data_IF_603029473994
#
_entry.id   IF_603029473994
#
_cell.length_a   1.000
_cell.length_b   1.000
_cell.length_c   1.000
_cell.angle_alpha   90.00
_cell.angle_beta   90.00
_cell.angle_gamma   90.00
#
_symmetry.space_group_name_H-M   'P 1'
#
loop_
_entity.id
_entity.type
_entity.pdbx_description
1 polymer ?
#
# COMPACT_ATOMS: atom_id res chain seq x y z
N UNK A 1 -3.58 -11.98 -17.62
CA UNK A 1 -2.83 -12.88 -17.08
C UNK A 1 -2.93 -12.02 -15.85
N UNK A 2 -2.55 -12.91 -14.99
CA UNK A 2 -2.28 -12.54 -13.62
C UNK A 2 -0.48 -12.78 -13.44
N UNK A 3 -0.40 -11.99 -12.22
CA UNK A 3 1.48 -11.21 -12.63
C UNK A 3 1.31 -12.39 -11.12
N UNK A 4 0.67 -12.88 -9.92
CA UNK A 4 1.29 -13.42 -9.30
C UNK A 4 -0.31 -14.42 -8.65
N UNK A 5 -0.45 -15.63 -7.50
CA UNK A 5 -0.62 -16.15 -7.49
C UNK A 5 -0.74 -16.24 -5.80
N UNK A 6 -2.18 -16.77 -4.93
CA UNK A 6 -1.80 -16.77 -3.98
C UNK A 6 -1.82 -18.50 -2.94
N UNK A 7 -0.55 -18.96 -2.23
CA UNK A 7 -0.47 -20.20 -2.27
C UNK A 7 -1.23 -20.90 -0.99
N UNK A 8 -2.34 -21.44 -1.19
CA UNK A 8 -2.94 -21.76 -0.31
C UNK A 8 -2.49 -22.66 0.92
N UNK A 9 -1.44 -23.20 0.22
CA UNK A 9 -0.52 -24.52 1.19
C UNK A 9 0.62 -23.52 2.28
N UNK A 10 0.82 -22.57 2.25
CA UNK A 10 1.72 -21.83 2.79
C UNK A 10 1.36 -20.73 3.09
N UNK A 11 0.71 -20.90 4.57
CA UNK A 11 -0.40 -19.45 4.95
C UNK A 11 0.25 -19.50 6.57
N UNK A 12 -0.07 -18.63 7.17
CA UNK A 12 0.11 -17.78 8.42
C UNK A 12 -1.26 -17.72 8.67
N UNK A 13 -1.82 -17.50 10.26
CA UNK A 13 -2.58 -16.60 11.09
C UNK A 13 -2.12 -15.51 12.31
N UNK A 14 -2.70 -14.03 11.74
CA UNK A 14 -1.94 -13.19 11.87
C UNK A 14 -3.31 -12.35 12.53
N UNK A 15 -3.79 -12.06 13.86
CA UNK A 15 -5.01 -11.45 14.35
C UNK A 15 -5.99 -12.34 14.15
N UNK A 16 -6.76 -13.44 13.67
CA UNK A 16 -7.79 -14.27 13.86
C UNK A 16 -7.33 -14.47 11.91
N UNK A 17 -7.03 -13.86 10.96
CA UNK A 17 -7.10 -13.14 10.05
C UNK A 17 -5.89 -14.19 9.27
N UNK A 18 -6.54 -15.03 8.13
CA UNK A 18 -5.74 -16.18 7.39
C UNK A 18 -4.87 -15.27 6.69
N UNK A 19 -3.76 -15.62 6.36
CA UNK A 19 -2.95 -14.72 5.55
C UNK A 19 -1.63 -15.49 3.88
N UNK A 20 -1.97 -15.77 2.68
CA UNK A 20 -1.07 -16.22 2.06
C UNK A 20 0.28 -15.89 1.53
N UNK A 21 0.94 -16.78 1.40
CA UNK A 21 2.06 -16.52 0.87
C UNK A 21 2.02 -16.36 -0.61
N UNK A 22 2.62 -15.21 -1.29
CA UNK A 22 2.32 -14.82 -3.24
C UNK A 22 3.61 -15.50 -3.92
N UNK A 23 3.13 -15.98 -4.90
CA UNK A 23 3.82 -16.46 -5.75
C UNK A 23 4.18 -15.54 -6.86
N UNK A 24 5.26 -15.25 -8.27
CA UNK A 24 5.31 -14.95 -9.16
C UNK A 24 4.82 -15.39 -10.03
N UNK A 25 3.76 -15.41 -10.83
CA UNK A 25 3.82 -16.12 -12.42
C UNK A 25 4.36 -15.61 -13.85
N UNK A 26 4.92 -14.69 -13.66
CA UNK A 26 5.75 -13.97 -14.48
C UNK A 26 6.76 -13.02 -14.07
N UNK A 27 7.51 -12.74 -14.82
CA UNK A 27 8.61 -12.41 -14.38
C UNK A 27 8.58 -10.75 -14.22
N UNK A 28 9.19 -9.63 -13.50
CA UNK A 28 8.85 -8.38 -13.56
C UNK A 28 9.62 -7.42 -12.82
N UNK A 29 10.25 -6.41 -13.08
CA UNK A 29 10.79 -5.71 -12.27
C UNK A 29 11.92 -6.30 -11.39
N UNK A 30 12.90 -6.82 -11.78
CA UNK A 30 13.73 -7.42 -10.65
C UNK A 30 13.03 -9.14 -10.52
N UNK A 31 11.97 -9.50 -10.31
CA UNK A 31 11.17 -10.22 -10.02
C UNK A 31 11.34 -11.47 -10.95
N UNK A 32 11.51 -12.40 -10.68
CA UNK A 32 11.89 -13.62 -11.47
C UNK A 32 10.53 -14.73 -10.87
N UNK A 33 9.70 -15.07 -12.38
CA UNK A 33 9.00 -16.06 -12.70
C UNK A 33 9.22 -17.00 -11.20
N UNK A 34 8.23 -17.42 -10.10
CA UNK A 34 8.61 -18.46 -9.25
C UNK A 34 9.10 -17.90 -8.41
N UNK A 35 9.10 -16.53 -8.26
CA UNK A 35 9.76 -16.24 -7.05
C UNK A 35 8.75 -16.16 -5.77
N UNK A 36 9.06 -16.28 -4.48
CA UNK A 36 7.92 -16.30 -3.77
C UNK A 36 8.25 -15.24 -2.54
N UNK A 37 7.35 -14.45 -2.59
CA UNK A 37 7.25 -12.99 -1.96
C UNK A 37 6.53 -13.19 -0.43
N UNK A 38 6.06 -12.14 -0.20
CA UNK A 38 5.19 -11.79 1.30
C UNK A 38 4.50 -12.86 1.38
N UNK A 39 3.29 -11.90 2.38
CA UNK A 39 1.72 -12.47 3.16
C UNK A 39 0.79 -11.42 2.46
N UNK A 40 -0.19 -11.86 1.87
CA UNK A 40 -1.12 -10.97 1.33
C UNK A 40 -2.47 -11.29 2.06
N UNK A 41 -3.94 -11.06 2.10
CA UNK A 41 -5.02 -10.98 2.86
C UNK A 41 -6.00 -12.02 2.14
N UNK A 42 -6.24 -11.09 0.73
CA UNK A 42 -7.11 -11.59 -0.77
C UNK A 42 -6.07 -10.45 -1.60
N UNK A 43 -6.38 -10.88 -3.15
CA UNK A 43 -5.62 -10.09 -4.10
C UNK A 43 -6.14 -8.70 -4.33
N UNK A 44 -7.27 -8.28 -3.67
CA UNK A 44 -7.60 -6.72 -3.42
C UNK A 44 -5.89 -5.97 -2.65
N UNK A 45 -5.23 -6.54 -1.68
CA UNK A 45 -4.04 -6.23 -1.03
C UNK A 45 -2.69 -5.75 -2.06
N UNK A 46 -2.69 -6.48 -2.84
CA UNK A 46 -1.72 -6.25 -4.04
C UNK A 46 -2.35 -6.16 -5.29
N UNK A 47 -2.10 -5.01 -6.61
CA UNK A 47 -2.25 -5.01 -7.34
C UNK A 47 -1.55 -6.26 -8.51
N UNK A 48 -2.54 -6.58 -9.54
CA UNK A 48 -2.05 -7.93 -10.38
C UNK A 48 -1.62 -6.93 -11.33
N UNK A 49 -1.71 -5.63 -11.72
CA UNK A 49 -0.75 -4.74 -12.51
C UNK A 49 0.38 -3.94 -11.89
N UNK A 50 1.12 -3.41 -12.89
CA UNK A 50 2.17 -2.45 -12.66
C UNK A 50 3.16 -3.43 -12.12
N UNK A 51 4.14 -2.62 -11.29
CA UNK A 51 5.49 -3.45 -10.65
C UNK A 51 5.58 -3.77 -9.03
N UNK A 52 4.26 -3.49 -8.53
CA UNK A 52 4.30 -3.54 -7.13
C UNK A 52 4.57 -5.09 -6.38
N UNK A 53 5.12 -4.98 -5.26
CA UNK A 53 5.37 -6.69 -4.54
C UNK A 53 5.48 -6.25 -2.95
N UNK A 54 5.22 -7.65 -2.54
CA UNK A 54 5.67 -7.85 -1.08
C UNK A 54 6.46 -8.71 -0.81
N UNK A 55 7.38 -8.14 0.02
CA UNK A 55 8.91 -9.07 -0.35
C UNK A 55 8.64 -9.57 1.07
N UNK A 56 9.59 -10.52 1.36
CA UNK A 56 10.12 -11.39 2.22
C UNK A 56 8.99 -11.98 3.37
N UNK A 57 8.59 -11.49 4.33
CA UNK A 57 7.89 -11.86 5.53
C UNK A 57 7.14 -11.07 5.62
N UNK A 58 6.64 -9.76 5.23
CA UNK A 58 6.07 -8.31 4.89
C UNK A 58 4.35 -8.61 4.98
N UNK A 59 3.50 -8.67 5.57
CA UNK A 59 2.34 -8.74 5.71
C UNK A 59 1.33 -7.43 5.52
N UNK A 60 0.44 -7.60 4.05
CA UNK A 60 -0.40 -6.85 3.75
C UNK A 60 -1.54 -7.25 4.07
N UNK A 61 -2.46 -6.55 4.49
CA UNK A 61 -3.89 -7.20 4.77
C UNK A 61 -5.09 -6.30 5.45
N UNK A 62 -6.16 -6.60 5.96
CA UNK A 62 -7.13 -5.73 5.93
C UNK A 62 -7.84 -4.87 4.33
N UNK A 63 -7.63 -3.40 4.65
CA UNK A 63 -7.87 -2.76 3.37
C UNK A 63 -7.02 -2.26 2.56
N UNK A 64 -5.27 -2.61 3.10
CA UNK A 64 -4.37 -2.09 2.54
C UNK A 64 -4.60 -2.17 0.82
N UNK A 65 -3.89 -1.60 -0.38
CA UNK A 65 -3.80 -1.97 -1.06
C UNK A 65 -2.51 -1.59 -1.83
N UNK A 66 -1.44 -2.19 -1.98
CA UNK A 66 -0.21 -1.80 -2.28
C UNK A 66 -0.31 -1.72 -4.21
N UNK A 67 0.00 -1.08 -5.04
CA UNK A 67 -0.19 -0.52 -6.18
C UNK A 67 0.67 0.20 -6.68
N UNK A 68 0.77 0.01 -8.17
CA UNK A 68 2.14 0.76 -9.33
C UNK A 68 3.21 0.33 -8.97
N UNK A 69 4.00 1.25 -8.83
CA UNK A 69 5.80 0.88 -8.09
C UNK A 69 6.02 0.56 -6.70
N UNK A 70 5.03 0.33 -5.94
CA UNK A 70 5.10 0.38 -4.48
C UNK A 70 5.95 -1.19 -4.38
N UNK A 71 6.89 -1.01 -2.99
CA UNK A 71 6.89 -2.29 -2.45
C UNK A 71 7.05 -2.42 -1.19
N UNK A 72 6.40 -3.25 -0.37
CA UNK A 72 6.66 -3.66 0.75
C UNK A 72 7.35 -4.43 1.36
N UNK A 73 8.26 -3.92 2.14
CA UNK A 73 9.43 -5.17 2.64
C UNK A 73 9.36 -5.21 4.00
N UNK A 74 8.52 -4.39 4.78
CA UNK A 74 8.20 -4.92 6.60
C UNK A 74 6.70 -4.29 6.31
N UNK A 75 5.96 -4.85 7.77
CA UNK A 75 4.82 -3.92 8.13
C UNK A 75 4.70 -2.99 8.50
N UNK A 76 5.75 -1.82 8.55
CA UNK A 76 6.00 -0.42 8.49
C UNK A 76 6.01 0.28 7.45
N UNK A 77 6.05 -0.79 6.33
CA UNK A 77 6.09 0.28 4.75
C UNK A 77 5.04 0.78 4.13
N UNK A 78 4.07 0.69 4.74
CA UNK A 78 2.48 0.96 3.88
C UNK A 78 1.61 1.60 5.76
N UNK A 79 0.63 2.70 5.35
CA UNK A 79 -0.22 2.88 6.30
C UNK A 79 -1.48 2.89 5.53
N UNK A 80 -2.63 2.68 6.24
CA UNK A 80 -3.92 2.60 5.72
C UNK A 80 -4.68 3.43 6.54
N UNK A 81 -5.75 4.48 5.87
CA UNK A 81 -6.36 5.65 6.38
C UNK A 81 -7.56 5.25 6.38
N UNK A 82 -8.94 6.00 7.00
CA UNK A 82 -10.43 5.72 6.66
C UNK A 82 -10.62 7.10 6.34
N UNK A 83 -11.48 7.34 5.58
CA UNK A 83 -12.51 8.42 4.91
C UNK A 83 -12.92 8.84 5.91
N UNK A 84 -13.21 9.79 6.98
CA UNK A 84 -14.34 9.89 8.32
C UNK A 84 -15.31 11.14 7.48
N UNK A 85 -15.18 11.72 6.46
CA UNK A 85 -15.81 12.88 6.11
C UNK A 85 -16.84 12.81 5.16
N UNK A 86 -16.96 11.46 4.70
CA UNK A 86 -17.85 11.54 3.21
C UNK A 86 -17.95 9.54 3.20
N UNK A 87 -17.15 9.43 2.31
CA UNK A 87 -17.51 7.57 2.14
C UNK A 87 -17.29 6.68 2.75
N UNK A 88 -16.11 6.90 4.19
CA UNK A 88 -15.61 5.78 4.87
C UNK A 88 -14.76 4.83 3.95
N UNK A 89 -14.60 5.03 2.46
CA UNK A 89 -13.85 4.22 1.97
C UNK A 89 -12.13 4.62 2.57
N UNK A 90 -11.09 3.40 2.57
CA UNK A 90 -10.26 3.50 3.13
C UNK A 90 -9.24 3.78 1.95
N UNK A 91 -8.01 3.90 2.01
CA UNK A 91 -6.82 4.70 1.39
C UNK A 91 -5.80 4.47 2.25
N UNK A 92 -4.72 3.96 1.02
CA UNK A 92 -2.95 3.44 1.57
C UNK A 92 -2.01 4.41 1.21
N UNK A 93 -1.40 4.84 2.08
CA UNK A 93 -0.05 5.36 1.42
C UNK A 93 1.75 3.96 1.44
N UNK A 94 1.89 4.00 0.59
CA UNK A 94 3.38 3.52 0.54
C UNK A 94 4.15 4.01 0.54
N UNK A 95 5.47 3.40 1.67
CA UNK A 95 6.39 4.79 2.00
C UNK A 95 7.68 4.50 0.67
N UNK A 96 7.84 3.29 0.21
CA UNK A 96 8.58 3.06 -0.98
C UNK A 96 8.53 4.09 -1.85
N UNK A 97 7.74 4.47 -2.28
CA UNK A 97 7.44 5.47 -3.62
C UNK A 97 6.62 6.89 -3.20
N UNK A 98 6.96 6.84 -2.12
CA UNK A 98 5.70 8.06 -1.60
C UNK A 98 4.80 8.37 -2.13
N UNK A 99 3.82 6.84 -2.62
CA UNK A 99 2.84 7.36 -3.03
C UNK A 99 1.04 7.41 -2.45
N UNK A 100 0.27 7.79 -2.88
CA UNK A 100 -1.10 7.58 -2.02
C UNK A 100 -2.06 6.65 -3.05
N UNK A 101 -3.05 4.95 -2.88
CA UNK A 101 -3.95 4.94 -3.26
C UNK A 101 -5.41 5.31 -2.64
N UNK A 102 -6.03 5.72 -3.53
CA UNK A 102 -7.84 6.67 -2.88
C UNK A 102 -8.16 5.85 -3.87
N UNK A 103 -9.41 5.01 -3.74
CA UNK A 103 -9.98 4.31 -5.16
C UNK A 103 -9.12 4.55 -6.04
N UNK A 104 -9.88 5.04 -7.14
CA UNK A 104 -9.06 5.30 -8.03
C UNK A 104 -8.40 5.46 -8.49
N UNK A 105 -7.49 7.01 -7.88
CA UNK A 105 -6.32 7.63 -7.37
C UNK A 105 -5.33 7.31 -7.23
N UNK A 106 -4.14 7.52 -7.89
CA UNK A 106 -2.93 7.08 -7.68
C UNK A 106 -2.09 8.08 -7.56
N UNK A 107 -1.33 8.79 -7.11
CA UNK A 107 -0.21 9.75 -7.33
C UNK A 107 0.25 10.03 -5.98
N UNK A 108 1.05 11.14 -6.25
CA UNK A 108 2.26 11.94 -4.77
C UNK A 108 1.07 12.51 -3.82
N UNK A 109 1.47 13.20 -2.71
CA UNK A 109 0.84 13.93 -1.65
C UNK A 109 0.09 14.65 -1.96
N UNK A 110 1.27 15.60 -3.24
CA UNK A 110 0.76 17.37 -4.18
C UNK A 110 -0.52 16.73 -5.00
N UNK A 111 -0.24 15.63 -5.86
CA UNK A 111 -1.42 15.32 -6.91
C UNK A 111 -2.68 15.09 -6.36
N UNK A 112 -2.66 14.39 -4.68
CA UNK A 112 -4.14 13.95 -4.00
C UNK A 112 -4.58 15.52 -3.69
N UNK A 113 -3.52 16.21 -2.74
CA UNK A 113 -4.34 17.55 -2.21
C UNK A 113 -4.81 18.54 -3.37
N UNK A 114 -4.10 18.00 -5.27
CA UNK A 114 -4.54 18.70 -5.53
C UNK A 114 -6.02 18.50 -6.50
N UNK A 115 -6.10 17.21 -6.54
CA UNK A 115 -7.43 16.24 -6.95
C UNK A 115 -8.30 16.54 -6.09
N UNK A 116 -8.44 16.27 -4.65
CA UNK A 116 -9.04 16.79 -3.33
C UNK A 116 -9.40 18.01 -3.38
N UNK A 117 -9.17 19.02 -3.52
CA UNK A 117 -10.07 20.30 -4.00
C UNK A 117 -10.34 20.43 -4.91
N UNK A 118 -10.39 19.85 -5.85
CA UNK A 118 -11.05 20.12 -7.23
C UNK A 118 -12.21 19.48 -6.66
N UNK A 119 -12.46 18.27 -6.15
CA UNK A 119 -14.05 17.96 -5.51
C UNK A 119 -14.59 18.60 -5.02
N UNK A 120 -13.92 19.34 -3.93
CA UNK A 120 -14.28 20.19 -2.56
C UNK A 120 -13.58 20.65 -1.85
N UNK A 121 -13.71 21.91 -1.12
CA UNK A 121 -12.77 22.58 -0.46
C UNK A 121 -12.70 21.52 0.69
N UNK A 122 -14.27 20.75 1.09
CA UNK A 122 -13.98 19.79 2.14
C UNK A 122 -13.02 18.60 2.13
N UNK A 123 -12.81 18.18 0.91
CA UNK A 123 -12.25 16.99 0.62
C UNK A 123 -10.79 17.66 0.43
N UNK A 124 -9.98 18.84 0.07
CA UNK A 124 -8.90 19.24 0.07
C UNK A 124 -8.18 19.80 1.70
N UNK A 125 -9.26 19.70 2.71
CA UNK A 125 -8.95 19.82 3.69
C UNK A 125 -8.54 18.67 4.14
N UNK A 126 -9.10 17.68 4.10
CA UNK A 126 -8.79 16.47 5.15
C UNK A 126 -7.65 15.85 4.02
N UNK A 127 -7.94 15.47 3.26
CA UNK A 127 -6.42 14.98 2.16
C UNK A 127 -5.08 16.03 2.68
N UNK A 128 -5.07 17.11 2.29
CA UNK A 128 -3.95 17.79 2.91
C UNK A 128 -3.49 17.57 4.44
N UNK A 129 -4.51 17.21 5.43
CA UNK A 129 -4.17 17.11 6.43
C UNK A 129 -3.47 15.86 6.95
N UNK A 130 -4.20 15.00 6.01
CA UNK A 130 -3.27 13.49 6.18
C UNK A 130 -1.78 13.61 5.40
N UNK A 131 -1.83 14.21 4.39
CA UNK A 131 -0.46 14.18 3.67
C UNK A 131 0.50 14.57 4.61
N UNK A 132 0.24 15.99 5.36
CA UNK A 132 0.74 16.60 6.09
C UNK A 132 1.44 16.07 7.40
N UNK A 133 0.16 14.92 7.99
CA UNK A 133 0.74 14.28 9.04
C UNK A 133 1.72 13.05 8.76
N UNK A 134 1.65 12.66 7.22
CA UNK A 134 2.26 11.24 6.90
C UNK A 134 3.95 12.02 6.66
N UNK A 135 3.72 13.33 5.92
CA UNK A 135 4.89 14.13 5.84
C UNK A 135 5.78 14.53 7.20
N UNK A 136 5.03 14.94 8.26
CA UNK A 136 5.33 14.77 9.71
C UNK A 136 5.87 13.75 10.45
N UNK A 137 5.45 12.69 10.72
CA UNK A 137 5.69 10.69 10.77
C UNK A 137 7.51 10.91 10.21
N UNK A 138 7.57 11.20 8.39
CA UNK A 138 8.66 10.95 8.04
C UNK A 138 9.65 11.62 8.38
N UNK A 139 9.30 12.75 8.68
CA UNK A 139 10.17 13.69 9.62
C UNK A 139 10.92 13.12 10.98
N UNK A 140 9.80 12.68 11.78
CA UNK A 140 10.38 12.18 12.99
C UNK A 140 11.56 11.21 12.75
N UNK A 141 10.73 10.08 11.53
CA UNK A 141 12.03 8.95 11.39
C UNK A 141 13.18 9.76 10.70
N UNK A 142 13.29 10.20 10.00
CA UNK A 142 14.10 10.92 9.32
C UNK A 142 15.11 11.21 11.02
N UNK A 143 15.12 12.09 11.74
CA UNK A 143 15.71 12.62 12.74
C UNK A 143 16.30 11.18 13.92
N UNK A 144 15.09 10.33 13.89
CA UNK A 144 15.81 9.19 14.29
C UNK A 144 16.99 8.16 13.81
N UNK A 145 16.62 8.48 12.87
CA UNK A 145 17.72 7.22 12.02
C UNK A 145 19.26 8.26 12.10
N UNK A 146 19.45 9.58 12.29
CA UNK A 146 20.09 10.03 11.89
C UNK A 146 21.17 10.33 13.25
N UNK A 147 20.60 9.52 14.55
CA UNK A 147 20.72 9.44 15.64
C UNK A 147 21.39 7.69 15.95
#
# INVERSE_FOLDING_TARGET
MKKYELLVDDTITFFGVQLFRIKALISFSGIEKGEVGGYIASEKNLSQSGNAWVYGDARVYGDAEVSGNAWVSGNADYIVFKNTWSSGRYFTYTKSNKKWRVGCFYGNGHELIEKAYKDSQKSGDFYKAYVEFVEKLEEIEKIHKEQ
#
